data_IF_597896052796
#
_entry.id   IF_597896052796
#
_cell.length_a   1.000
_cell.length_b   1.000
_cell.length_c   1.000
_cell.angle_alpha   90.00
_cell.angle_beta   90.00
_cell.angle_gamma   90.00
#
_symmetry.space_group_name_H-M   'P 1'
#
loop_
_entity.id
_entity.type
_entity.pdbx_description
1 polymer ?
#
# COMPACT_ATOMS: atom_id res chain seq x y z
N UNK A 1 1.76 -1.22 -4.53
CA UNK A 1 1.42 -2.50 -3.78
C UNK A 1 0.11 -2.56 -4.53
N UNK A 2 -0.64 -4.31 -4.91
CA UNK A 2 -2.21 -4.44 -5.38
C UNK A 2 -2.55 -5.53 -4.32
N UNK A 3 -3.80 -5.28 -3.63
CA UNK A 3 -4.44 -6.20 -2.99
C UNK A 3 -4.02 -6.09 -1.36
N UNK A 4 -4.68 -6.97 -0.24
CA UNK A 4 -4.54 -6.98 0.90
C UNK A 4 -3.24 -7.88 1.36
N UNK A 5 -2.83 -8.41 -0.15
CA UNK A 5 -1.62 -9.37 0.04
C UNK A 5 -0.36 -8.50 -0.05
N UNK A 6 -0.22 -7.17 -0.51
CA UNK A 6 0.86 -6.52 -1.44
C UNK A 6 1.48 -7.16 -2.16
N UNK A 7 1.29 -7.24 -3.36
CA UNK A 7 1.75 -7.55 -4.71
C UNK A 7 2.48 -6.68 -4.95
N UNK A 8 3.62 -6.33 -6.15
CA UNK A 8 4.11 -5.59 -6.14
C UNK A 8 4.31 -5.31 -7.84
N UNK A 9 3.08 -4.62 -8.19
CA UNK A 9 3.43 -4.21 -9.95
C UNK A 9 4.32 -3.56 -10.30
N UNK A 10 4.59 -2.78 -9.74
CA UNK A 10 6.09 -2.26 -10.54
C UNK A 10 7.04 -1.20 -9.12
N UNK A 11 7.84 -1.67 -9.35
CA UNK A 11 9.26 -0.95 -8.40
C UNK A 11 10.13 0.34 -8.97
N UNK A 12 10.21 1.18 -8.87
CA UNK A 12 10.86 2.14 -9.57
C UNK A 12 12.24 2.72 -8.45
N UNK A 13 13.20 2.29 -9.06
CA UNK A 13 14.30 3.03 -8.02
C UNK A 13 14.50 4.57 -8.82
N UNK A 14 14.65 5.08 -7.60
CA UNK A 14 15.12 6.67 -8.20
C UNK A 14 16.24 7.13 -7.89
N UNK A 15 17.02 8.27 -8.04
CA UNK A 15 18.24 8.85 -7.21
C UNK A 15 17.39 9.82 -6.18
N UNK A 16 18.68 9.98 -5.29
CA UNK A 16 17.96 10.06 -3.55
C UNK A 16 17.71 11.99 -3.65
N UNK A 17 17.75 12.31 -4.93
CA UNK A 17 18.11 13.65 -4.93
C UNK A 17 15.98 14.34 -5.43
N UNK A 18 15.86 13.52 -6.37
CA UNK A 18 14.53 13.27 -6.89
C UNK A 18 13.25 13.39 -6.18
N UNK A 19 12.63 14.13 -6.47
CA UNK A 19 11.35 14.25 -5.08
C UNK A 19 10.37 13.38 -5.93
N UNK A 20 9.52 12.78 -4.38
CA UNK A 20 9.01 11.02 -4.92
C UNK A 20 7.46 11.37 -5.75
N UNK A 21 7.13 12.85 -6.18
CA UNK A 21 6.25 13.01 -7.16
C UNK A 21 6.27 12.95 -8.66
N UNK A 22 8.03 13.18 -8.65
CA UNK A 22 8.53 13.31 -9.85
C UNK A 22 8.73 12.40 -10.79
N UNK A 23 7.86 12.05 -11.99
CA UNK A 23 8.14 11.00 -13.42
C UNK A 23 6.92 9.91 -12.77
N UNK A 24 6.16 10.25 -11.46
CA UNK A 24 5.13 9.25 -11.09
C UNK A 24 4.33 9.10 -12.12
N UNK A 25 3.57 10.12 -12.79
CA UNK A 25 2.65 9.79 -13.97
C UNK A 25 2.84 8.41 -14.57
N UNK A 26 4.47 8.63 -15.20
CA UNK A 26 4.27 7.59 -16.15
C UNK A 26 4.53 6.12 -15.41
N UNK A 27 4.64 6.22 -14.16
CA UNK A 27 4.74 4.80 -13.33
C UNK A 27 2.88 4.89 -13.69
N UNK A 28 2.07 5.58 -13.27
CA UNK A 28 0.73 5.70 -13.47
C UNK A 28 0.45 4.90 -14.71
N UNK A 29 0.66 5.63 -15.06
CA UNK A 29 0.57 5.40 -17.23
C UNK A 29 0.48 3.73 -17.04
N UNK A 30 1.54 2.84 -16.48
CA UNK A 30 1.98 1.90 -16.92
C UNK A 30 1.39 0.64 -15.41
N UNK A 31 1.19 1.15 -14.33
CA UNK A 31 0.32 0.48 -12.85
C UNK A 31 -1.01 0.18 -13.34
N UNK A 32 -1.08 1.48 -13.17
CA UNK A 32 -2.76 1.14 -13.50
C UNK A 32 -3.55 0.63 -14.35
N UNK A 33 -3.02 0.22 -15.72
CA UNK A 33 -4.06 -0.45 -16.64
C UNK A 33 -3.60 -2.00 -16.10
N UNK A 34 -2.28 -2.44 -15.95
CA UNK A 34 -2.06 -3.56 -15.38
C UNK A 34 -3.11 -3.89 -14.16
N UNK A 35 -2.91 -3.15 -13.58
CA UNK A 35 -4.10 -3.34 -12.10
C UNK A 35 -5.60 -3.74 -12.35
N UNK A 36 -5.71 -2.73 -13.59
CA UNK A 36 -7.45 -2.67 -14.55
C UNK A 36 -7.54 -4.33 -14.76
N UNK A 37 -6.18 -4.81 -15.13
CA UNK A 37 -6.18 -6.25 -16.47
C UNK A 37 -6.20 -7.46 -15.44
N UNK A 38 -5.67 -7.24 -14.25
CA UNK A 38 -5.72 -8.24 -13.10
C UNK A 38 -6.98 -8.31 -12.82
N UNK A 39 -7.27 -6.92 -12.23
CA UNK A 39 -9.01 -7.11 -11.44
C UNK A 39 -10.13 -8.11 -12.47
N UNK A 40 -9.95 -7.88 -13.70
CA UNK A 40 -10.82 -7.60 -14.76
C UNK A 40 -10.97 -9.23 -14.85
N UNK A 41 -9.77 -9.94 -14.63
CA UNK A 41 -9.24 -11.79 -14.45
C UNK A 41 -10.15 -11.82 -13.85
N UNK A 42 -10.07 -11.44 -12.69
CA UNK A 42 -10.66 -11.63 -11.50
C UNK A 42 -11.82 -11.31 -11.14
N UNK A 43 -12.18 -10.93 -9.84
CA UNK A 43 -13.72 -10.33 -9.52
C UNK A 43 -14.11 -8.95 -10.06
N UNK A 44 -13.48 -8.54 -11.17
CA UNK A 44 -13.66 -7.51 -11.92
C UNK A 44 -14.06 -6.13 -10.55
N UNK A 45 -13.13 -6.26 -9.35
CA UNK A 45 -13.48 -5.21 -8.33
C UNK A 45 -12.94 -3.85 -8.63
N UNK A 46 -13.48 -2.80 -8.00
CA UNK A 46 -13.14 -1.58 -8.22
C UNK A 46 -11.62 -1.35 -7.66
N UNK A 47 -10.90 -0.56 -7.47
CA UNK A 47 -9.41 -0.06 -7.45
C UNK A 47 -9.65 0.84 -6.88
N UNK A 48 -8.93 1.06 -5.52
CA UNK A 48 -9.04 2.49 -4.95
C UNK A 48 -7.16 2.35 -4.89
N UNK A 49 -6.73 3.61 -5.51
CA UNK A 49 -5.20 4.29 -5.82
C UNK A 49 -5.07 4.92 -4.78
N UNK A 50 -4.49 4.80 -3.09
CA UNK A 50 -3.92 5.28 -1.94
C UNK A 50 -2.40 6.37 -1.81
N UNK A 51 -2.36 7.38 -2.04
CA UNK A 51 -1.05 8.06 -2.04
C UNK A 51 -0.92 8.74 -0.75
N UNK A 52 0.37 9.17 -0.59
CA UNK A 52 0.41 10.15 0.76
C UNK A 52 1.04 11.11 0.04
N UNK A 53 1.33 12.38 1.00
CA UNK A 53 1.34 13.60 0.80
C UNK A 53 2.23 14.47 -0.18
N UNK A 54 3.11 13.38 -0.36
CA UNK A 54 4.31 13.23 -1.12
C UNK A 54 4.06 13.40 -2.41
N UNK A 55 2.70 12.63 -3.33
CA UNK A 55 2.28 12.59 -3.99
C UNK A 55 0.61 13.72 -4.39
N UNK A 56 0.94 14.87 -3.35
CA UNK A 56 -0.19 15.83 -3.49
C UNK A 56 0.02 16.34 -4.70
N UNK A 57 -0.36 15.97 -5.71
CA UNK A 57 -0.31 16.86 -7.28
C UNK A 57 -1.24 16.72 -7.84
N UNK A 58 -1.93 17.86 -8.94
CA UNK A 58 -3.41 18.11 -9.49
C UNK A 58 -2.32 17.26 -11.21
N UNK A 59 -1.40 16.57 -11.31
CA UNK A 59 -1.04 16.21 -12.37
C UNK A 59 -1.44 14.72 -12.42
N UNK A 60 -0.88 14.24 -11.27
CA UNK A 60 -1.09 12.49 -10.52
C UNK A 60 -2.76 12.37 -10.48
N UNK A 61 -3.32 13.24 -10.28
CA UNK A 61 -4.42 13.13 -10.01
C UNK A 61 -5.77 13.41 -11.78
N UNK A 62 -4.48 14.37 -12.36
CA UNK A 62 -5.42 14.31 -13.65
C UNK A 62 -4.68 12.92 -14.05
N UNK A 63 -3.51 12.48 -14.53
CA UNK A 63 -3.22 11.29 -14.89
C UNK A 63 -4.19 9.94 -14.23
N UNK A 64 -4.37 9.72 -13.19
CA UNK A 64 -5.35 8.68 -12.35
C UNK A 64 -6.69 8.60 -13.11
N UNK A 65 -7.37 9.90 -13.17
CA UNK A 65 -8.41 10.00 -14.01
C UNK A 65 -8.43 9.51 -15.18
N UNK A 66 -7.23 9.72 -15.97
CA UNK A 66 -7.53 9.94 -17.47
C UNK A 66 -7.49 8.19 -17.72
N UNK A 67 -6.85 7.64 -16.88
CA UNK A 67 -6.97 6.10 -16.85
C UNK A 67 -7.72 4.83 -16.90
N UNK A 68 -9.25 6.08 -16.24
CA UNK A 68 -10.86 5.04 -16.69
C UNK A 68 -11.04 5.45 -18.01
N UNK A 69 -10.37 4.02 -18.45
CA UNK A 69 -11.67 4.22 -19.93
C UNK A 69 -12.40 3.24 -19.83
N UNK A 70 -13.48 3.31 -21.00
CA UNK A 70 -14.84 2.45 -20.90
C UNK A 70 -14.50 1.02 -21.38
N UNK A 71 -14.71 0.03 -20.10
CA UNK A 71 -15.23 -1.60 -20.22
C UNK A 71 -13.82 -2.38 -19.09
N UNK A 72 -13.13 -1.14 -18.58
CA UNK A 72 -12.09 -1.47 -17.78
C UNK A 72 -12.63 -1.38 -16.23
N UNK A 73 -12.21 -2.02 -15.30
CA UNK A 73 -12.56 -1.75 -13.75
C UNK A 73 -12.19 -0.42 -13.50
N UNK A 74 -13.37 0.45 -12.92
CA UNK A 74 -13.03 1.84 -12.34
C UNK A 74 -12.13 2.03 -11.40
N UNK A 75 -11.14 2.98 -11.39
CA UNK A 75 -10.28 3.28 -10.26
C UNK A 75 -10.24 4.85 -9.94
N UNK A 76 -10.84 4.59 -8.55
CA UNK A 76 -10.65 5.90 -7.96
C UNK A 76 -9.23 5.96 -6.89
N UNK A 77 -9.34 7.54 -6.62
CA UNK A 77 -8.20 7.94 -5.80
C UNK A 77 -8.37 8.61 -4.22
N UNK A 78 -7.53 8.41 -3.83
CA UNK A 78 -7.30 8.73 -2.60
C UNK A 78 -6.05 9.12 -1.92
N UNK A 79 -5.88 10.41 -1.90
CA UNK A 79 -4.65 10.87 -1.67
C UNK A 79 -4.57 12.40 -0.73
N UNK A 80 -3.27 11.65 -0.14
CA UNK A 80 -3.31 12.53 1.60
C UNK A 80 -3.02 13.94 1.28
N UNK A 81 -3.17 15.23 1.20
CA UNK A 81 -3.03 16.70 1.02
C UNK A 81 -1.86 16.78 1.71
N UNK A 82 -1.24 17.92 1.47
CA UNK A 82 -0.13 18.36 2.00
C UNK A 82 -0.51 19.86 2.69
N UNK A 83 -0.46 20.17 3.85
CA UNK A 83 -0.34 21.54 4.39
C UNK A 83 0.17 22.48 4.80
N UNK A 84 1.66 22.15 3.85
CA UNK A 84 3.03 23.50 3.69
C UNK A 84 2.87 24.70 3.88
N UNK A 85 2.15 25.33 2.79
CA UNK A 85 1.81 26.18 3.19
C UNK A 85 0.66 27.06 3.60
N UNK A 86 -0.35 26.53 4.79
CA UNK A 86 -1.81 27.12 5.26
C UNK A 86 -1.10 27.12 6.76
N UNK A 87 -1.50 28.33 7.55
CA UNK A 87 -1.34 28.56 8.49
C UNK A 87 -2.58 28.22 9.53
N UNK A 88 -2.07 27.10 9.86
CA UNK A 88 -2.49 26.25 10.92
C UNK A 88 -3.28 26.62 12.28
N UNK A 89 -2.34 28.03 12.76
CA UNK A 89 -2.90 28.68 13.75
C UNK A 89 -4.45 29.69 13.60
N UNK A 90 -4.36 30.23 12.38
CA UNK A 90 -5.43 31.24 11.92
C UNK A 90 -6.57 30.28 11.25
N UNK A 91 -6.04 29.14 11.26
CA UNK A 91 -7.56 28.34 9.97
C UNK A 91 -7.92 28.06 11.54
N UNK A 92 -7.53 27.22 12.84
CA UNK A 92 -7.70 27.19 13.89
C UNK A 92 -8.98 28.24 14.81
N UNK A 93 -7.87 29.64 14.55
CA UNK A 93 -9.05 30.81 15.17
C UNK A 93 -9.96 30.84 14.28
N UNK A 94 -10.59 31.14 13.15
CA UNK A 94 -11.33 31.16 12.24
C UNK A 94 -12.15 29.80 12.23
N UNK A 95 -11.66 28.46 12.57
CA UNK A 95 -12.94 27.12 12.90
C UNK A 95 -13.59 27.66 14.29
N UNK A 96 -12.90 27.81 15.26
CA UNK A 96 -12.67 28.58 16.44
C UNK A 96 -14.46 29.26 16.69
N UNK A 97 -13.88 30.66 16.17
CA UNK A 97 -15.00 31.81 15.63
C UNK A 97 -16.63 30.86 14.92
N UNK A 98 -16.14 30.35 14.00
CA UNK A 98 -17.76 30.13 13.47
C UNK A 98 -18.45 28.97 14.72
N UNK A 99 -19.23 29.84 14.62
CA UNK A 99 -20.65 28.82 15.40
C UNK A 99 -21.16 27.10 15.12
N UNK A 100 -20.95 27.12 13.40
CA UNK A 100 -21.33 26.23 12.91
C UNK A 100 -20.42 24.82 12.74
N UNK A 101 -19.23 25.19 13.21
CA UNK A 101 -18.19 24.32 13.24
C UNK A 101 -18.53 23.21 14.56
N UNK A 102 -18.73 22.30 14.07
CA UNK A 102 -18.47 21.10 15.19
C UNK A 102 -17.25 20.57 15.95
N UNK A 103 -17.43 20.64 17.01
CA UNK A 103 -15.85 20.19 17.71
C UNK A 103 -16.25 19.12 18.42
N UNK A 104 -15.88 18.08 18.35
CA UNK A 104 -16.08 16.45 18.63
C UNK A 104 -14.68 16.23 19.63
N UNK A 105 -14.93 15.97 21.50
CA UNK A 105 -13.85 15.74 22.35
C UNK A 105 -14.00 14.40 22.70
N UNK A 106 -12.94 13.87 22.40
CA UNK A 106 -13.03 11.95 22.07
C UNK A 106 -12.43 11.45 23.52
N UNK A 107 -11.51 12.33 24.15
CA UNK A 107 -11.03 12.90 25.85
C UNK A 107 -10.82 13.94 26.08
N UNK A 108 -10.47 13.84 27.28
CA UNK A 108 -9.94 15.40 27.94
C UNK A 108 -8.42 15.31 27.27
N UNK A 109 -8.36 16.77 26.80
CA UNK A 109 -7.38 17.89 26.36
C UNK A 109 -7.21 17.12 24.42
N UNK A 110 -8.41 16.52 23.69
CA UNK A 110 -8.21 16.72 22.26
C UNK A 110 -9.42 16.76 22.08
N UNK A 111 -9.74 17.48 20.99
CA UNK A 111 -10.52 18.06 20.50
C UNK A 111 -10.36 17.89 18.79
N UNK A 112 -11.69 17.32 18.54
CA UNK A 112 -11.28 17.09 16.72
C UNK A 112 -12.07 17.95 16.09
N UNK A 113 -12.17 18.51 15.11
CA UNK A 113 -12.89 19.20 13.58
C UNK A 113 -12.73 18.33 12.67
N UNK A 114 -13.97 18.07 11.72
CA UNK A 114 -14.30 17.68 10.55
C UNK A 114 -14.53 18.56 9.30
N UNK A 115 -14.24 18.63 8.22
CA UNK A 115 -15.38 19.20 7.35
C UNK A 115 -15.23 19.33 5.54
N UNK A 116 -15.68 18.90 4.92
CA UNK A 116 -15.43 19.16 3.85
C UNK A 116 -15.42 20.24 2.81
N UNK A 117 -14.39 20.13 1.75
CA UNK A 117 -14.56 21.12 0.55
C UNK A 117 -14.51 20.52 -0.74
N UNK A 118 -15.31 21.40 -1.96
CA UNK A 118 -14.93 21.33 -3.25
C UNK A 118 -13.85 21.85 -3.54
N UNK A 119 -12.60 20.93 -4.42
CA UNK A 119 -11.57 21.17 -5.53
C UNK A 119 -11.95 20.98 -6.63
N UNK A 120 -11.62 22.06 -7.50
CA UNK A 120 -11.88 22.06 -8.86
C UNK A 120 -9.86 21.41 -8.77
N UNK A 121 -9.81 20.66 -10.01
CA UNK A 121 -8.72 19.97 -10.65
C UNK A 121 -8.30 20.72 -11.82
N UNK A 122 -7.55 21.11 -12.14
CA UNK A 122 -7.16 21.10 -13.86
C UNK A 122 -6.70 20.00 -14.37
N UNK A 123 -8.04 19.96 -15.50
CA UNK A 123 -8.19 18.62 -15.90
C UNK A 123 -9.29 17.58 -15.98
N UNK A 124 -9.77 17.72 -14.48
CA UNK A 124 -10.91 16.67 -14.28
C UNK A 124 -12.01 18.00 -14.16
N UNK A 125 -13.12 17.20 -15.21
CA UNK A 125 -14.45 17.92 -15.43
C UNK A 125 -15.41 18.19 -14.24
N UNK A 126 -15.10 17.60 -12.86
CA UNK A 126 -15.99 17.79 -12.06
C UNK A 126 -15.13 17.98 -11.05
N UNK A 127 -15.88 18.76 -9.91
CA UNK A 127 -14.75 19.34 -8.57
C UNK A 127 -14.80 18.06 -7.86
N UNK A 128 -13.57 17.66 -7.46
CA UNK A 128 -13.68 16.73 -6.40
C UNK A 128 -13.76 17.12 -4.99
N UNK A 129 -13.76 16.39 -4.06
CA UNK A 129 -13.92 16.89 -2.89
C UNK A 129 -12.63 16.72 -1.77
N UNK A 130 -12.64 17.38 -1.03
CA UNK A 130 -11.14 17.24 0.07
C UNK A 130 -12.08 16.98 1.43
N UNK A 131 -11.77 16.27 1.93
CA UNK A 131 -12.27 16.00 3.48
C UNK A 131 -10.92 16.35 4.43
N UNK A 132 -11.01 17.45 5.53
CA UNK A 132 -10.36 17.55 6.25
C UNK A 132 -10.57 17.63 7.76
N UNK A 133 -9.50 17.17 8.21
CA UNK A 133 -9.42 16.80 9.69
C UNK A 133 -8.37 18.04 10.74
N UNK A 134 -9.03 18.76 11.60
CA UNK A 134 -8.32 19.29 12.28
C UNK A 134 -7.83 18.96 14.05
N UNK A 135 -7.00 18.57 14.25
CA UNK A 135 -7.21 17.73 16.00
C UNK A 135 -5.98 18.57 16.83
N UNK A 136 -6.82 19.24 17.53
CA UNK A 136 -6.44 19.72 18.56
C UNK A 136 -5.77 19.09 20.08
N UNK A 137 -4.47 19.39 20.59
CA UNK A 137 -4.23 18.62 21.52
C UNK A 137 -3.84 19.43 22.55
N UNK A 138 -4.14 19.31 23.97
CA UNK A 138 -3.63 20.47 24.89
C UNK A 138 -3.01 19.48 26.14
N UNK A 139 -3.09 18.23 25.83
CA UNK A 139 -2.39 17.60 26.88
C UNK A 139 -1.44 16.40 26.05
N UNK A 140 -0.26 16.42 25.90
CA UNK A 140 0.81 15.35 25.42
C UNK A 140 0.35 13.97 25.53
N UNK A 141 1.17 13.00 24.99
CA UNK A 141 1.40 12.06 25.19
C UNK A 141 1.80 11.19 26.52
N UNK A 142 2.14 12.03 27.22
CA UNK A 142 2.90 11.87 28.87
C UNK A 142 1.75 12.09 29.82
N UNK A 143 0.59 13.26 29.38
CA UNK A 143 -0.38 13.42 30.54
C UNK A 143 0.16 15.14 30.69
N UNK A 144 0.86 15.49 30.17
CA UNK A 144 1.42 17.26 30.59
C UNK A 144 0.75 18.02 29.75
N UNK A 145 -0.05 19.11 30.83
CA UNK A 145 -0.69 20.15 30.03
C UNK A 145 0.26 21.08 29.49
N UNK A 146 -0.48 21.45 27.88
CA UNK A 146 1.00 22.00 26.92
C UNK A 146 0.24 23.62 27.42
N UNK A 147 1.65 24.65 27.38
CA UNK A 147 1.12 26.19 27.38
C UNK A 147 0.31 26.52 26.01
N UNK A 148 0.59 25.97 24.73
CA UNK A 148 -0.29 25.74 23.81
C UNK A 148 -0.57 25.31 23.03
N UNK A 149 -1.54 24.87 22.82
CA UNK A 149 -2.07 23.55 21.71
C UNK A 149 -1.33 23.36 21.10
N UNK A 150 -1.27 21.68 20.60
CA UNK A 150 -0.60 21.28 19.52
C UNK A 150 -1.65 21.11 18.47
N UNK A 151 -1.58 21.75 17.20
CA UNK A 151 -2.58 21.34 16.23
C UNK A 151 -1.68 20.44 15.14
N UNK A 152 -2.97 19.53 14.78
CA UNK A 152 -2.42 19.15 13.57
C UNK A 152 -3.71 19.00 12.71
N UNK A 153 -3.15 19.58 11.17
CA UNK A 153 -3.99 19.95 10.13
C UNK A 153 -3.86 18.55 8.67
N UNK A 154 -4.86 18.11 8.68
CA UNK A 154 -4.42 16.60 7.68
C UNK A 154 -5.82 17.19 6.68
N UNK A 155 -5.41 16.70 5.47
CA UNK A 155 -7.00 16.42 4.44
C UNK A 155 -6.65 15.42 3.57
N UNK A 156 -7.65 15.10 2.43
CA UNK A 156 -7.63 13.72 1.83
C UNK A 156 -8.60 13.99 0.75
N UNK A 157 -7.79 14.23 -0.19
CA UNK A 157 -8.16 14.73 -1.83
C UNK A 157 -8.86 13.24 -2.44
N UNK A 158 -10.28 13.05 -2.76
CA UNK A 158 -10.54 11.91 -3.82
C UNK A 158 -11.46 11.90 -4.41
N UNK A 159 -11.35 11.36 -5.51
CA UNK A 159 -12.50 10.78 -6.62
C UNK A 159 -13.58 10.18 -6.19
N UNK A 160 -13.67 9.52 -4.98
CA UNK A 160 -14.55 8.68 -4.62
C UNK A 160 -16.23 9.25 -4.46
N UNK A 161 -17.40 8.77 -4.66
CA UNK A 161 -18.56 9.34 -4.71
C UNK A 161 -18.89 10.07 -3.66
N UNK A 162 -19.97 11.06 -3.44
CA UNK A 162 -20.41 11.75 -2.58
C UNK A 162 -21.03 11.05 -1.77
N UNK A 163 -21.60 9.26 -1.44
CA UNK A 163 -22.26 8.94 -0.65
C UNK A 163 -21.32 8.62 0.59
N UNK A 164 -20.08 8.46 0.55
CA UNK A 164 -19.39 8.04 1.70
C UNK A 164 -19.23 9.64 2.39
N UNK A 165 -19.24 9.27 3.57
CA UNK A 165 -18.99 10.42 4.84
C UNK A 165 -17.40 10.61 4.53
N UNK A 166 -16.95 11.63 5.73
CA UNK A 166 -15.81 12.07 5.57
C UNK A 166 -15.02 10.67 6.50
N UNK A 167 -15.82 10.40 7.40
CA UNK A 167 -15.34 9.18 8.52
C UNK A 167 -15.25 7.90 7.40
N UNK A 168 -15.54 7.80 6.74
CA UNK A 168 -15.09 6.66 6.06
C UNK A 168 -14.00 6.73 4.94
N UNK A 169 -13.73 8.38 4.62
CA UNK A 169 -12.99 8.41 3.37
C UNK A 169 -11.44 8.68 4.69
N UNK A 170 -11.41 8.70 5.78
CA UNK A 170 -10.45 8.66 7.19
C UNK A 170 -9.80 7.62 7.20
N UNK A 171 -11.42 6.33 7.60
CA UNK A 171 -11.24 4.94 7.39
C UNK A 171 -10.17 4.46 6.46
N UNK A 172 -11.01 4.45 5.17
CA UNK A 172 -9.88 4.08 3.76
C UNK A 172 -8.53 4.83 3.71
N UNK A 173 -8.18 5.61 3.86
CA UNK A 173 -6.67 5.76 4.06
C UNK A 173 -6.27 5.42 5.55
N UNK A 174 -6.45 5.34 6.32
CA UNK A 174 -5.69 4.80 7.24
C UNK A 174 -5.20 3.00 6.99
N UNK A 175 -5.46 2.01 5.92
CA UNK A 175 -5.13 1.27 5.37
C UNK A 175 -3.81 1.26 5.17
N UNK A 176 -3.60 2.57 4.39
CA UNK A 176 -2.47 3.02 3.74
C UNK A 176 -1.22 2.44 4.74
N UNK A 177 -1.15 2.25 6.01
CA UNK A 177 -0.11 1.69 6.92
C UNK A 177 0.25 0.31 6.71
N UNK A 178 -1.29 -0.20 6.16
CA UNK A 178 -0.33 -1.81 5.20
C UNK A 178 0.83 -1.25 4.44
N UNK A 179 1.08 -0.53 3.61
CA UNK A 179 1.63 -0.32 2.46
C UNK A 179 2.87 0.14 2.97
N UNK A 180 3.03 0.74 4.18
CA UNK A 180 4.41 0.86 4.65
C UNK A 180 5.21 -0.30 5.66
N UNK A 181 4.20 -1.41 5.66
CA UNK A 181 4.80 -2.39 6.22
C UNK A 181 5.35 -3.15 4.82
N UNK A 182 4.34 -3.41 3.91
CA UNK A 182 5.63 -4.05 2.93
C UNK A 182 6.75 -3.25 2.49
N UNK A 183 6.83 -1.89 2.09
CA UNK A 183 7.86 -1.68 1.76
C UNK A 183 8.67 -2.03 2.59
N UNK A 184 8.25 -1.59 4.53
CA UNK A 184 9.48 -2.19 5.41
C UNK A 184 10.05 -4.12 4.93
N UNK A 185 9.14 -4.95 4.85
CA UNK A 185 9.31 -6.30 4.69
C UNK A 185 10.30 -6.26 3.08
N UNK A 186 9.91 -5.57 2.39
CA UNK A 186 10.54 -5.84 0.91
C UNK A 186 12.18 -4.99 1.01
N UNK A 187 12.43 -4.33 2.19
CA UNK A 187 13.77 -3.88 2.39
C UNK A 187 14.38 -4.70 3.24
N UNK A 188 14.10 -5.11 4.60
CA UNK A 188 14.77 -5.74 5.36
C UNK A 188 14.93 -7.24 4.76
N UNK A 189 13.57 -7.90 4.36
CA UNK A 189 13.52 -9.39 4.04
C UNK A 189 14.37 -9.86 3.36
N UNK A 190 14.68 -8.37 2.04
CA UNK A 190 15.17 -9.41 1.23
C UNK A 190 16.78 -8.56 1.10
N UNK A 191 17.22 -8.21 2.10
CA UNK A 191 18.14 -7.02 1.79
C UNK A 191 18.86 -6.31 1.65
N UNK A 192 17.87 -5.62 0.99
CA UNK A 192 17.96 -4.48 -0.06
C UNK A 192 18.20 -3.22 0.72
N UNK A 193 18.78 -2.91 1.86
CA UNK A 193 19.28 -1.53 2.20
C UNK A 193 20.46 -1.63 1.96
N UNK A 194 21.21 -2.48 1.97
CA UNK A 194 22.62 -2.00 0.75
C UNK A 194 22.33 -2.63 -0.84
N UNK A 195 22.60 -2.00 -1.61
CA UNK A 195 22.43 -2.42 -2.60
C UNK A 195 23.81 -3.00 -3.11
N UNK A 196 23.92 -3.67 -4.17
CA UNK A 196 25.35 -4.78 -4.60
C UNK A 196 26.65 -3.86 -5.51
N UNK A 197 25.79 -2.88 -5.90
CA UNK A 197 26.96 -2.54 -6.71
C UNK A 197 26.28 -0.22 -6.77
N UNK A 198 27.69 -0.22 -6.84
CA UNK A 198 27.78 1.30 -7.31
C UNK A 198 27.09 2.42 -8.61
N UNK A 199 26.26 0.90 -9.24
CA UNK A 199 25.73 1.75 -10.70
C UNK A 199 24.46 1.48 -10.54
N UNK A 200 23.57 2.43 -11.01
CA UNK A 200 22.32 2.56 -10.63
C UNK A 200 21.38 2.02 -11.44
N UNK A 201 21.73 1.59 -12.65
CA UNK A 201 20.89 0.71 -13.83
C UNK A 201 21.12 -0.36 -13.13
N UNK A 202 22.36 -1.26 -12.38
CA UNK A 202 22.81 -2.63 -12.25
C UNK A 202 21.65 -2.66 -11.14
N UNK A 203 21.60 -1.75 -9.90
CA UNK A 203 20.86 -1.61 -8.93
C UNK A 203 18.82 -1.32 -8.89
N UNK A 204 18.73 -0.36 -10.03
CA UNK A 204 17.76 -0.90 -10.46
C UNK A 204 17.17 -2.03 -10.96
N UNK A 205 18.04 -2.91 -11.85
CA UNK A 205 17.71 -4.08 -12.08
C UNK A 205 17.63 -5.27 -11.34
N UNK A 206 18.22 -5.10 -10.21
CA UNK A 206 18.45 -5.81 -9.12
C UNK A 206 16.94 -5.79 -7.84
N UNK A 207 16.29 -4.34 -8.10
CA UNK A 207 15.62 -4.09 -6.94
C UNK A 207 14.26 -4.77 -8.14
N UNK A 208 13.65 -4.76 -9.22
CA UNK A 208 13.12 -5.06 -10.14
C UNK A 208 13.41 -7.00 -10.04
N UNK A 209 14.09 -7.45 -10.38
CA UNK A 209 13.93 -9.10 -10.21
C UNK A 209 13.50 -9.56 -8.91
N UNK A 210 13.76 -8.28 -7.49
CA UNK A 210 13.23 -8.51 -5.92
C UNK A 210 12.26 -8.23 -5.92
N UNK A 211 11.66 -7.48 -6.97
CA UNK A 211 10.07 -7.26 -6.79
C UNK A 211 9.25 -8.43 -7.23
N UNK A 212 10.07 -8.99 -8.35
CA UNK A 212 9.40 -10.69 -8.72
C UNK A 212 9.88 -11.98 -7.97
N UNK A 213 11.18 -11.74 -7.70
CA UNK A 213 11.03 -12.69 -6.57
C UNK A 213 10.07 -12.35 -5.20
N UNK A 214 9.82 -11.23 -4.51
CA UNK A 214 9.32 -11.53 -3.90
C UNK A 214 7.66 -11.49 -4.08
N UNK A 215 7.02 -11.32 -5.13
CA UNK A 215 5.52 -11.55 -5.92
C UNK A 215 5.72 -13.32 -5.69
N UNK A 216 6.50 -13.66 -6.23
CA UNK A 216 7.03 -15.58 -5.92
C UNK A 216 6.70 -15.95 -4.78
N UNK A 217 7.25 -15.19 -4.01
CA UNK A 217 7.62 -15.38 -2.24
C UNK A 217 6.16 -15.43 -1.73
N UNK A 218 5.43 -14.52 -2.22
CA UNK A 218 3.69 -14.07 -1.65
C UNK A 218 2.90 -15.50 -1.82
N UNK A 219 2.55 -15.26 -2.94
CA UNK A 219 2.22 -16.58 -3.74
C UNK A 219 2.36 -17.96 -2.88
N UNK A 220 4.09 -18.04 -2.87
CA UNK A 220 4.15 -19.20 -2.29
C UNK A 220 3.61 -19.57 -0.09
N UNK A 221 3.71 -17.90 0.00
CA UNK A 221 3.69 -17.98 1.30
C UNK A 221 1.92 -18.46 1.57
N UNK A 222 0.92 -17.19 0.84
CA UNK A 222 -0.49 -17.60 0.52
C UNK A 222 -0.82 -19.13 0.28
N UNK A 223 -0.57 -20.17 -0.80
CA UNK A 223 -0.66 -21.28 -0.85
C UNK A 223 -0.33 -21.84 0.07
N UNK A 224 0.70 -22.12 0.51
CA UNK A 224 1.61 -23.00 0.87
C UNK A 224 1.48 -22.98 2.80
N UNK A 225 1.12 -21.66 3.24
CA UNK A 225 1.32 -21.43 4.63
C UNK A 225 0.29 -21.28 5.24
N UNK A 226 -1.02 -21.17 4.40
CA UNK A 226 -2.15 -20.71 4.68
C UNK A 226 -3.39 -21.69 5.11
N UNK A 227 -2.82 -23.17 4.45
CA UNK A 227 -3.21 -24.22 4.15
C UNK A 227 -3.46 -25.43 6.08
N UNK A 228 -4.36 -26.07 5.62
CA UNK A 228 -4.28 -27.42 6.87
C UNK A 228 -2.58 -27.70 6.98
N UNK A 229 -2.14 -28.16 6.00
CA UNK A 229 -0.84 -28.78 6.09
C UNK A 229 0.39 -27.40 6.31
N UNK A 230 -0.15 -26.73 6.56
CA UNK A 230 1.21 -25.59 7.03
C UNK A 230 1.69 -25.84 7.94
N UNK A 231 3.34 -25.74 7.93
CA UNK A 231 4.03 -25.56 9.27
C UNK A 231 3.78 -24.94 10.32
N UNK A 232 3.39 -24.04 9.85
CA UNK A 232 2.99 -22.78 10.55
C UNK A 232 1.57 -22.95 11.27
N UNK A 233 1.30 -23.04 12.83
CA UNK A 233 -0.07 -23.65 13.37
C UNK A 233 -0.84 -22.26 13.68
N UNK A 234 -0.35 -21.03 13.92
CA UNK A 234 -1.30 -19.63 13.98
C UNK A 234 -1.57 -18.95 12.59
N UNK A 235 -3.21 -19.17 12.79
CA UNK A 235 -3.89 -18.10 11.88
C UNK A 235 -3.57 -16.94 11.41
N UNK A 236 -3.90 -16.49 10.24
CA UNK A 236 -3.16 -15.09 9.74
C UNK A 236 -4.03 -14.99 8.36
N UNK A 237 -3.96 -13.71 8.16
CA UNK A 237 -4.62 -13.13 6.40
C UNK A 237 -3.38 -13.32 5.64
N UNK A 238 -1.90 -13.04 6.10
CA UNK A 238 -0.97 -13.35 5.53
C UNK A 238 0.35 -13.78 6.44
N UNK A 239 1.51 -14.25 5.77
CA UNK A 239 2.47 -14.50 6.06
C UNK A 239 3.32 -13.04 5.51
N UNK A 240 5.05 -13.06 6.68
CA UNK A 240 5.80 -12.20 6.05
C UNK A 240 6.68 -13.09 5.10
N UNK A 241 7.14 -12.46 4.05
CA UNK A 241 8.58 -13.11 3.32
C UNK A 241 8.98 -13.99 4.06
N UNK A 242 10.08 -13.44 4.97
CA UNK A 242 11.31 -13.73 5.98
C UNK A 242 10.30 -15.18 6.38
N UNK A 243 9.03 -15.47 6.59
CA UNK A 243 8.61 -16.43 7.35
C UNK A 243 8.55 -17.54 6.22
N UNK A 244 8.34 -17.00 4.76
CA UNK A 244 8.21 -18.07 3.55
C UNK A 244 9.43 -18.45 3.89
N UNK A 245 10.59 -17.52 3.42
CA UNK A 245 11.87 -18.12 2.88
C UNK A 245 12.00 -19.31 3.94
N UNK A 246 12.13 -18.79 5.45
CA UNK A 246 12.36 -20.01 6.69
C UNK A 246 11.61 -21.39 6.41
N UNK A 247 10.33 -20.95 6.22
CA UNK A 247 9.54 -22.56 6.53
C UNK A 247 9.58 -23.22 4.42
N UNK A 248 9.52 -22.97 3.72
CA UNK A 248 9.69 -23.29 2.92
C UNK A 248 11.39 -23.22 1.59
N UNK A 249 11.73 -21.81 2.00
CA UNK A 249 13.18 -21.88 0.94
C UNK A 249 14.52 -22.62 1.83
N UNK A 250 14.76 -21.78 2.90
CA UNK A 250 15.80 -22.15 3.76
C UNK A 250 15.56 -23.82 4.29
N UNK A 251 15.02 -24.85 3.49
CA UNK A 251 15.55 -26.03 3.68
C UNK A 251 16.24 -27.01 3.33
N UNK A 252 16.99 -27.81 4.15
CA UNK A 252 17.74 -28.98 3.59
C UNK A 252 16.95 -29.76 2.76
N UNK A 253 17.18 -30.07 1.63
CA UNK A 253 16.92 -31.24 0.29
C UNK A 253 18.37 -31.56 -0.01
N UNK A 254 17.77 -32.63 -1.05
CA UNK A 254 18.64 -32.78 -1.96
C UNK A 254 18.33 -32.94 -3.20
N UNK A 255 19.13 -32.16 -4.37
CA UNK A 255 18.70 -31.80 -5.74
C UNK A 255 19.07 -33.21 -6.43
N UNK A 256 18.52 -34.16 -6.61
CA UNK A 256 18.48 -35.12 -7.84
C UNK A 256 18.13 -35.01 -9.41
N UNK A 257 19.22 -34.73 -10.11
CA UNK A 257 19.32 -35.09 -11.81
C UNK A 257 18.70 -35.99 -12.04
N UNK A 258 18.13 -36.76 -13.01
CA UNK A 258 18.06 -37.94 -13.34
C UNK A 258 16.87 -38.09 -14.39
N UNK A 259 17.31 -38.96 -15.72
CA UNK A 259 16.45 -39.15 -16.93
C UNK A 259 15.65 -37.41 -17.05
N UNK A 260 16.62 -36.80 -17.48
CA UNK A 260 15.85 -34.98 -17.75
C UNK A 260 15.32 -34.58 -16.82
N UNK A 261 14.76 -34.89 -15.87
CA UNK A 261 14.10 -34.37 -14.50
C UNK A 261 14.95 -33.68 -13.63
N UNK A 262 14.62 -32.60 -13.08
CA UNK A 262 15.42 -32.52 -11.31
C UNK A 262 14.22 -32.69 -10.31
N UNK A 263 14.48 -33.19 -9.75
CA UNK A 263 14.02 -33.95 -7.91
C UNK A 263 14.26 -33.02 -6.81
N UNK A 264 13.74 -32.50 -6.64
CA UNK A 264 13.85 -32.09 -5.20
C UNK A 264 13.67 -33.38 -3.96
N UNK A 265 14.56 -33.28 -3.63
CA UNK A 265 14.42 -34.94 -2.11
C UNK A 265 14.34 -33.91 -0.78
N UNK A 266 13.58 -33.97 -0.12
CA UNK A 266 12.85 -33.81 1.70
C UNK A 266 13.23 -35.05 2.10
N UNK A 267 13.99 -34.19 3.58
CA UNK A 267 13.44 -35.51 4.51
C UNK A 267 12.58 -36.09 4.94
N UNK A 268 12.43 -37.33 5.41
CA UNK A 268 11.14 -38.12 5.60
C UNK A 268 10.54 -37.04 6.75
N UNK A 269 10.85 -36.53 7.42
CA UNK A 269 10.37 -35.78 8.70
C UNK A 269 10.02 -34.29 8.79
N UNK A 270 10.54 -33.70 7.15
CA UNK A 270 10.44 -32.50 6.86
C UNK A 270 8.74 -31.74 6.94
N UNK A 271 8.48 -30.86 7.51
CA UNK A 271 7.31 -30.44 8.26
C UNK A 271 6.42 -29.56 6.96
N UNK A 272 7.62 -28.81 5.45
CA UNK A 272 7.31 -28.63 4.60
C UNK A 272 6.87 -29.23 3.30
N UNK A 273 6.77 -30.69 3.84
CA UNK A 273 7.12 -31.43 3.18
C UNK A 273 5.64 -31.77 1.82
N UNK A 274 5.04 -31.84 2.83
CA UNK A 274 3.13 -31.97 2.26
C UNK A 274 3.07 -30.76 1.30
N UNK A 275 3.06 -29.77 2.06
CA UNK A 275 2.76 -28.20 1.54
C UNK A 275 3.65 -28.19 0.25
N UNK A 276 4.81 -28.53 -0.16
CA UNK A 276 5.40 -28.42 -1.09
C UNK A 276 4.57 -29.42 -2.28
N UNK A 277 4.97 -30.64 -1.89
CA UNK A 277 4.01 -32.02 -2.96
C UNK A 277 2.74 -31.36 -3.22
N UNK A 278 2.03 -30.86 -2.48
CA UNK A 278 0.35 -29.93 -2.73
C UNK A 278 0.31 -29.00 -4.02
N UNK A 279 1.43 -27.60 -3.32
CA UNK A 279 1.54 -26.90 -4.13
C UNK A 279 2.52 -27.12 -5.83
N UNK A 280 3.26 -28.44 -5.61
CA UNK A 280 3.45 -28.82 -6.87
C UNK A 280 2.77 -29.38 -7.50
N UNK A 281 1.39 -30.30 -7.18
CA UNK A 281 0.68 -30.58 -8.05
C UNK A 281 -0.28 -29.95 -8.23
N UNK A 282 -0.69 -28.67 -7.34
CA UNK A 282 -1.47 -27.61 -8.02
C UNK A 282 -0.27 -26.67 -9.32
N UNK A 283 0.61 -26.81 -9.53
CA UNK A 283 1.04 -25.93 -10.43
C UNK A 283 1.50 -26.61 -11.87
N UNK A 284 1.37 -27.95 -11.74
CA UNK A 284 1.20 -28.84 -13.02
C UNK A 284 -0.41 -29.19 -13.35
N UNK A 285 -1.15 -29.25 -12.54
CA UNK A 285 -2.14 -29.10 -12.60
C UNK A 285 -2.59 -28.73 -13.98
N UNK A 286 -3.20 -28.95 -15.12
CA UNK A 286 -3.77 -28.22 -16.01
C UNK A 286 -4.82 -27.18 -15.52
N UNK A 287 -4.72 -25.83 -16.09
CA UNK A 287 -5.76 -24.73 -15.68
C UNK A 287 -6.84 -25.06 -16.32
N UNK A 288 -7.78 -25.12 -15.20
CA UNK A 288 -9.83 -25.88 -15.84
C UNK A 288 -10.04 -24.04 -15.64
#
# INVERSE_FOLDING_TARGET
>A
YLGSHGFCLELALRPGEQHSASETDFNLQRIVPMAQRLSAAGPKAPILVRLDSGFDSARLMRELHACNQAGSPRVDWLIKWNPRSTDVHALAATLQAQATTKWDTPRSGKRVTSWEQAVTLEGVEQPVRRVFRLTERTIDKRGQQLIEPQLTLEGWTTSLAPHLDGAAIIALYADHGTHEQFHAEFKTDLDLTRLPSGKFDTNYLVCQLAALAMDILRLMGQRGLLGPDAPVRHAAKRRRIKTVMQELIYRAGRLIAHGRRCILGLGANDRAAKAFTRLHSELLAPAT
#
